data_IF_084239010843
#
_entry.id   IF_084239010843
#
_cell.length_a   1.000
_cell.length_b   1.000
_cell.length_c   1.000
_cell.angle_alpha   90.00
_cell.angle_beta   90.00
_cell.angle_gamma   90.00
#
_symmetry.space_group_name_H-M   'P 1'
#
loop_
_entity.id
_entity.type
_entity.pdbx_description
1 polymer ?
#
# COMPACT_ATOMS: atom_id res chain seq x y z
N UNK A 1 -3.86 5.14 9.85
CA UNK A 1 -3.29 4.23 9.34
C UNK A 1 -3.88 3.35 8.22
N UNK A 2 -3.63 2.63 7.56
CA UNK A 2 -4.11 1.54 6.77
C UNK A 2 -3.47 0.20 7.12
N UNK A 3 -3.09 0.25 8.13
CA UNK A 3 -2.33 -1.54 8.82
C UNK A 3 -3.29 -2.52 8.95
N UNK A 4 -4.68 -2.25 9.01
CA UNK A 4 -5.73 -3.24 8.53
C UNK A 4 -6.75 -2.87 7.76
N UNK A 5 -6.94 -4.25 6.97
CA UNK A 5 -8.31 -4.02 5.96
C UNK A 5 -8.34 -4.20 4.83
N UNK A 6 -9.12 -4.21 3.97
CA UNK A 6 -9.09 -4.82 2.46
C UNK A 6 -9.41 -3.92 1.86
N UNK A 7 -9.09 -3.36 0.53
CA UNK A 7 -9.54 -2.75 -0.64
C UNK A 7 -9.80 -3.41 -1.60
N UNK A 8 -10.65 -2.65 -2.27
CA UNK A 8 -11.57 -3.35 -3.84
C UNK A 8 -10.20 -2.66 -4.63
N UNK A 9 -9.81 -3.93 -5.84
CA UNK A 9 -8.81 -4.10 -7.14
C UNK A 9 -9.30 -2.62 -7.50
N UNK A 10 -9.97 -1.96 -7.46
CA UNK A 10 -10.95 -0.61 -8.29
C UNK A 10 -10.43 0.74 -7.40
N UNK A 11 -9.99 0.25 -6.34
CA UNK A 11 -9.63 1.59 -5.66
C UNK A 11 -8.36 1.85 -5.64
N UNK A 12 -7.58 1.29 -6.50
CA UNK A 12 -6.32 1.64 -6.82
C UNK A 12 -5.84 0.53 -8.41
N UNK A 13 -6.89 0.21 -9.21
CA UNK A 13 -6.42 0.24 -10.55
C UNK A 13 -5.52 1.07 -11.28
N UNK A 14 -6.23 2.45 -10.74
CA UNK A 14 -5.04 3.58 -12.07
C UNK A 14 -3.52 3.24 -11.89
N UNK A 15 -2.84 2.74 -11.10
CA UNK A 15 -1.82 2.44 -10.47
C UNK A 15 -0.98 1.74 -11.61
N UNK A 16 -1.62 1.15 -11.89
CA UNK A 16 -1.28 -0.41 -13.10
C UNK A 16 -2.27 -0.38 -13.99
N UNK A 17 -1.71 -1.04 -15.60
CA UNK A 17 -2.67 -1.73 -16.18
C UNK A 17 -2.09 -2.87 -16.76
N UNK A 18 -3.11 -4.27 -17.17
CA UNK A 18 -3.22 -5.15 -17.76
C UNK A 18 -4.04 -5.25 -18.78
N UNK A 19 -3.24 -5.91 -19.91
CA UNK A 19 -3.93 -5.74 -21.01
C UNK A 19 -4.61 -7.14 -21.17
N UNK A 20 -5.20 -7.67 -22.47
CA UNK A 20 -6.15 -8.87 -22.56
C UNK A 20 -5.14 -10.15 -22.08
N UNK A 21 -4.23 -10.10 -22.68
CA UNK A 21 -2.62 -11.37 -22.66
C UNK A 21 -2.29 -10.92 -21.06
N UNK A 22 -2.70 -10.23 -20.13
CA UNK A 22 -1.86 -10.39 -18.27
C UNK A 22 -0.86 -9.42 -18.79
N UNK A 23 -0.52 -9.10 -19.45
CA UNK A 23 1.01 -8.03 -19.37
C UNK A 23 0.49 -6.83 -18.97
N UNK A 24 1.59 -6.69 -17.59
CA UNK A 24 1.41 -5.62 -16.85
C UNK A 24 2.40 -4.25 -17.57
N UNK A 25 1.77 -3.21 -17.17
CA UNK A 25 2.11 -1.96 -17.15
C UNK A 25 2.30 -0.78 -16.29
N UNK A 26 2.93 -0.95 -15.45
CA UNK A 26 3.12 -0.01 -14.41
C UNK A 26 3.07 1.43 -14.86
N UNK A 27 1.52 2.32 -14.37
CA UNK A 27 1.92 3.73 -15.05
C UNK A 27 2.19 4.37 -13.46
N UNK A 28 1.95 4.21 -12.39
CA UNK A 28 2.63 4.99 -10.97
C UNK A 28 3.72 4.42 -10.87
N UNK A 29 4.79 5.60 -10.95
CA UNK A 29 6.38 5.26 -10.33
C UNK A 29 6.81 5.36 -9.25
N UNK A 30 6.04 5.42 -8.43
CA UNK A 30 6.04 5.43 -6.79
C UNK A 30 5.47 3.81 -6.42
N UNK A 31 4.91 2.61 -7.01
CA UNK A 31 4.80 1.39 -6.79
C UNK A 31 5.72 0.78 -7.09
N UNK A 32 6.45 -0.36 -6.43
CA UNK A 32 7.32 -1.15 -6.25
C UNK A 32 7.22 -2.14 -7.47
N UNK A 33 7.89 -2.63 -8.45
CA UNK A 33 7.56 -3.52 -9.52
C UNK A 33 7.54 -5.21 -9.08
N UNK A 34 7.98 -5.35 -7.79
CA UNK A 34 7.41 -6.80 -7.89
C UNK A 34 6.15 -6.71 -7.02
N UNK A 35 6.06 -5.80 -6.38
CA UNK A 35 4.56 -5.46 -5.48
C UNK A 35 3.70 -5.16 -6.47
N UNK A 36 3.33 -4.43 -7.46
CA UNK A 36 2.96 -3.89 -8.70
C UNK A 36 2.17 -5.94 -10.05
N UNK A 37 3.58 -6.46 -9.29
CA UNK A 37 3.37 -7.60 -10.45
C UNK A 37 2.81 -8.41 -9.23
N UNK A 38 2.67 -8.68 -8.02
CA UNK A 38 1.78 -9.16 -6.98
C UNK A 38 0.30 -9.01 -6.95
N UNK A 39 0.11 -7.35 -7.17
CA UNK A 39 -1.15 -6.98 -7.23
C UNK A 39 -1.96 -7.34 -8.22
N UNK A 40 -1.33 -7.13 -9.61
CA UNK A 40 -1.33 -7.41 -11.25
C UNK A 40 -2.30 -9.29 -10.86
N UNK A 41 -1.86 -10.51 -9.87
CA UNK A 41 -1.69 -11.27 -9.81
C UNK A 41 -3.02 -11.61 -8.97
N UNK A 42 -3.35 -10.86 -8.34
CA UNK A 42 -4.62 -10.81 -7.32
C UNK A 42 -5.91 -10.28 -7.91
N UNK A 43 -5.56 -9.12 -8.46
CA UNK A 43 -6.68 -8.45 -9.75
C UNK A 43 -6.73 -8.43 -10.78
N UNK A 44 -6.32 -9.52 -11.60
CA UNK A 44 -6.83 -10.15 -13.18
C UNK A 44 -7.34 -9.25 -13.38
N UNK A 45 -7.41 -8.72 -15.13
CA UNK A 45 -7.83 -7.58 -16.24
C UNK A 45 -8.89 -8.36 -15.98
N UNK A 46 -10.18 -8.20 -15.99
CA UNK A 46 -11.68 -8.17 -15.65
C UNK A 46 -12.82 -9.22 -14.86
N UNK A 47 -11.13 -9.03 -13.64
CA UNK A 47 -11.47 -9.75 -12.09
C UNK A 47 -13.31 -8.90 -11.58
N UNK A 48 -14.04 -9.88 -11.07
CA UNK A 48 -15.29 -9.25 -10.18
C UNK A 48 -14.43 -7.95 -9.45
N UNK A 49 -15.53 -6.92 -9.56
CA UNK A 49 -15.66 -5.72 -8.47
C UNK A 49 -15.29 -6.08 -6.82
N UNK A 50 -16.01 -7.18 -6.65
CA UNK A 50 -15.78 -7.79 -5.31
C UNK A 50 -14.74 -8.26 -4.68
N UNK A 51 -13.34 -8.40 -5.54
CA UNK A 51 -12.24 -9.06 -4.89
C UNK A 51 -11.66 -8.32 -4.83
N UNK A 52 -10.82 -7.99 -3.45
CA UNK A 52 -10.47 -7.40 -2.22
C UNK A 52 -8.97 -7.66 -1.97
N UNK A 53 -7.92 -6.62 -1.73
CA UNK A 53 -6.67 -7.51 -1.27
C UNK A 53 -6.46 -6.31 -0.18
N UNK A 54 -5.84 -7.54 0.77
CA UNK A 54 -5.22 -6.99 2.45
C UNK A 54 -4.43 -5.71 1.95
N UNK A 55 -4.79 -3.95 2.99
CA UNK A 55 -3.81 -2.60 2.67
C UNK A 55 -2.93 -3.15 3.15
N UNK A 56 -2.29 -3.93 3.94
CA UNK A 56 -0.85 -4.29 4.74
C UNK A 56 -0.43 -6.06 4.22
N UNK A 57 0.24 -6.19 3.21
CA UNK A 57 0.80 -7.45 2.28
C UNK A 57 1.44 -8.28 3.94
N UNK A 58 1.87 -7.50 4.33
CA UNK A 58 3.07 -8.40 5.36
C UNK A 58 2.19 -8.95 6.46
N UNK A 59 1.68 -8.35 7.25
CA UNK A 59 0.75 -8.30 8.36
C UNK A 59 -0.66 -7.92 8.23
N UNK A 60 -1.60 -8.43 7.91
CA UNK A 60 -2.99 -7.67 7.32
C UNK A 60 -3.87 -7.85 8.42
N UNK A 61 -3.47 -8.75 9.98
CA UNK A 61 -4.50 -8.84 10.56
C UNK A 61 -3.97 -7.86 11.88
N UNK A 62 -2.73 -7.96 11.88
CA UNK A 62 -1.51 -6.60 12.97
C UNK A 62 -1.67 -5.75 12.67
N UNK A 63 -2.05 -4.65 14.18
CA UNK A 63 -2.33 -3.04 13.82
C UNK A 63 -0.51 -3.01 14.45
N UNK A 64 0.38 -2.56 13.40
CA UNK A 64 1.56 -2.32 13.54
C UNK A 64 1.94 -1.41 12.84
N UNK A 65 3.52 -1.10 12.96
CA UNK A 65 4.09 -0.19 12.10
C UNK A 65 5.15 -0.85 10.43
N UNK A 66 4.32 -1.88 10.40
CA UNK A 66 4.30 -3.01 8.75
C UNK A 66 4.13 -1.45 8.37
N UNK A 67 2.85 -1.57 8.35
CA UNK A 67 2.31 -0.25 7.13
C UNK A 67 3.30 0.47 6.24
N UNK A 68 4.49 1.25 7.50
CA UNK A 68 5.25 2.38 7.51
C UNK A 68 6.26 1.91 6.67
N UNK A 69 6.88 0.58 7.42
CA UNK A 69 7.85 -0.30 6.30
C UNK A 69 7.57 -0.42 5.27
N UNK A 70 6.44 -1.02 4.74
CA UNK A 70 5.85 -1.32 3.55
C UNK A 70 5.62 -0.09 2.59
N UNK A 71 5.68 1.03 3.28
CA UNK A 71 5.40 2.80 2.83
C UNK A 71 6.76 2.55 1.70
N UNK A 72 7.58 3.03 2.50
CA UNK A 72 9.61 3.12 2.48
C UNK A 72 9.92 1.79 1.39
N UNK A 73 9.24 0.50 1.28
CA UNK A 73 9.89 -0.30 0.46
C UNK A 73 8.90 -0.62 -0.41
N UNK A 74 8.19 1.07 -1.49
CA UNK A 74 7.16 1.18 -1.91
C UNK A 74 5.79 0.61 -2.43
N UNK A 75 5.48 -0.43 -1.33
CA UNK A 75 4.58 -1.55 -1.70
C UNK A 75 3.71 -0.96 -0.59
N UNK A 76 3.07 0.43 -0.91
CA UNK A 76 1.69 1.02 -0.44
C UNK A 76 0.80 0.66 -1.45
N UNK A 77 -0.37 0.22 -1.07
CA UNK A 77 -1.59 -0.03 -1.81
C UNK A 77 -2.13 0.80 -3.01
N UNK A 78 -2.80 2.27 -1.89
CA UNK A 78 -2.90 3.46 -2.49
C UNK A 78 -1.79 4.82 -2.91
N UNK A 79 -2.13 5.52 -3.75
CA UNK A 79 -1.33 6.30 -4.30
C UNK A 79 -1.13 7.42 -2.97
N UNK A 80 -2.18 7.89 -2.48
CA UNK A 80 -2.07 8.46 -1.37
C UNK A 80 -1.17 8.20 -0.29
N UNK A 81 -1.13 7.26 -0.13
CA UNK A 81 -0.46 6.86 1.29
C UNK A 81 1.33 6.88 0.35
N UNK A 82 1.43 6.53 -1.36
CA UNK A 82 2.54 6.63 -1.68
C UNK A 82 3.00 8.22 -1.62
N UNK A 83 2.52 9.26 -1.02
CA UNK A 83 2.22 10.18 -1.19
C UNK A 83 3.33 10.58 0.17
N UNK A 84 2.75 9.87 0.80
CA UNK A 84 3.57 10.30 2.22
C UNK A 84 5.32 10.37 2.59
N UNK A 85 5.44 9.13 1.51
CA UNK A 85 6.57 9.21 1.55
C UNK A 85 7.72 9.65 0.64
N UNK A 86 7.06 10.76 -0.44
CA UNK A 86 7.23 11.07 -1.61
C UNK A 86 7.42 12.94 -0.87
N UNK A 87 6.51 13.09 -0.11
CA UNK A 87 6.29 14.69 -0.05
C UNK A 87 7.57 14.74 1.71
N UNK A 88 8.15 15.97 1.08
CA UNK A 88 9.46 15.91 2.27
C UNK A 88 8.77 16.40 3.61
N UNK A 89 7.93 17.10 3.37
CA UNK A 89 6.69 17.41 4.69
C UNK A 89 6.55 16.18 6.19
N UNK A 90 6.08 15.18 5.12
CA UNK A 90 5.98 13.81 5.63
C UNK A 90 6.93 12.34 5.86
N UNK A 91 7.75 12.47 4.95
CA UNK A 91 8.90 11.64 5.15
C UNK A 91 9.75 11.34 6.30
N UNK A 92 9.96 12.33 7.21
CA UNK A 92 10.46 12.39 8.31
C UNK A 92 9.88 11.49 9.11
N UNK A 93 8.15 12.01 8.95
CA UNK A 93 7.27 11.47 9.96
C UNK A 93 7.32 9.77 10.22
N UNK A 94 7.00 9.40 7.93
CA UNK A 94 7.08 7.85 7.69
C UNK A 94 8.28 7.13 8.30
N UNK A 95 9.19 7.35 8.32
CA UNK A 95 10.85 7.47 8.40
C UNK A 95 10.93 7.03 10.27
N UNK A 96 10.03 8.19 10.86
CA UNK A 96 10.09 7.43 12.29
C UNK A 96 9.40 6.49 12.94
N UNK A 97 7.90 6.83 12.40
CA UNK A 97 6.97 5.29 12.50
C UNK A 97 7.66 4.28 12.17
N UNK A 98 8.23 3.76 10.78
CA UNK A 98 8.70 2.72 10.30
C UNK A 98 10.04 1.95 11.39
N UNK A 99 10.51 3.00 11.63
CA UNK A 99 11.42 2.32 13.00
C UNK A 99 11.37 2.04 14.10
N UNK A 100 10.38 2.34 14.61
CA UNK A 100 9.80 2.31 16.14
C UNK A 100 8.24 2.72 16.18
N UNK A 101 8.04 1.12 16.53
CA UNK A 101 6.35 0.67 17.06
C UNK A 101 6.19 1.71 18.25
N UNK A 102 6.42 1.83 18.74
CA UNK A 102 5.95 2.60 20.14
C UNK A 102 5.94 4.01 19.87
N UNK A 103 6.65 4.56 19.01
CA UNK A 103 6.44 6.07 18.25
C UNK A 103 5.41 5.66 17.40
N UNK A 104 4.78 4.98 16.66
CA UNK A 104 3.61 4.44 15.77
C UNK A 104 2.47 4.71 16.73
N UNK A 105 2.66 3.34 17.93
CA UNK A 105 0.99 3.64 18.66
C UNK A 105 1.14 4.65 19.41
N UNK A 106 1.92 5.43 19.93
CA UNK A 106 1.69 6.18 20.44
C UNK A 106 0.66 7.46 19.71
N UNK A 107 1.13 7.78 18.58
CA UNK A 107 0.22 8.64 17.68
C UNK A 107 -1.13 7.69 17.38
N UNK A 108 -0.68 6.70 17.08
CA UNK A 108 -2.34 6.14 16.67
C UNK A 108 -3.02 5.83 17.88
N UNK A 109 -2.66 5.82 19.46
CA UNK A 109 -3.92 6.20 20.78
C UNK A 109 -3.84 7.64 20.77
N UNK A 110 -3.47 8.98 19.97
CA UNK A 110 -3.42 9.75 20.51
C UNK A 110 -5.24 10.95 19.71
N UNK A 111 -6.05 9.53 18.78
CA UNK A 111 -6.48 9.36 18.20
C UNK A 111 -7.94 8.89 17.95
N UNK A 112 -8.17 8.28 19.06
CA UNK A 112 -9.22 7.74 19.93
C UNK A 112 -9.95 8.62 21.11
#
# INVERSE_FOLDING_TARGET
AHTIGSAHCSSFSDRFQLNSKGKLTRVDASLGKDYAAKLAKQCPAGASLSVTVNNDPETPALFDNQYYKDLLLHKGLFQSDSVLVSDQRTTNKVVELANDQQSFLRVGASRS
#
